data_IF_683258432715
#
_entry.id   IF_683258432715
#
_cell.length_a   1.000
_cell.length_b   1.000
_cell.length_c   1.000
_cell.angle_alpha   90.00
_cell.angle_beta   90.00
_cell.angle_gamma   90.00
#
_symmetry.space_group_name_H-M   'P 1'
#
loop_
_entity.id
_entity.type
_entity.pdbx_description
1 polymer ?
#
# COMPACT_ATOMS: atom_id res chain seq x y z
N UNK A 1 -12.68 -19.73 6.69
CA UNK A 1 -12.81 -19.21 8.01
C UNK A 1 -11.41 -18.70 8.72
N UNK A 2 -10.41 -19.62 8.64
CA UNK A 2 -9.00 -19.59 8.21
C UNK A 2 -8.08 -18.10 8.07
N UNK A 3 -8.57 -17.93 6.58
CA UNK A 3 -7.92 -16.26 5.76
C UNK A 3 -8.54 -15.35 6.82
N UNK A 4 -9.92 -15.05 7.32
CA UNK A 4 -10.22 -14.58 8.09
C UNK A 4 -9.70 -13.70 9.06
N UNK A 5 -9.10 -15.10 10.04
CA UNK A 5 -8.55 -15.03 11.07
C UNK A 5 -6.81 -14.21 10.91
N UNK A 6 -6.40 -14.71 10.02
CA UNK A 6 -5.53 -14.29 9.64
C UNK A 6 -5.15 -12.72 9.50
N UNK A 7 -5.89 -11.91 8.20
CA UNK A 7 -6.64 -10.66 8.17
C UNK A 7 -6.33 -9.78 9.18
N UNK A 8 -7.54 -10.76 10.56
CA UNK A 8 -7.74 -9.69 11.20
C UNK A 8 -6.70 -9.15 12.20
N UNK A 9 -5.58 -10.63 12.47
CA UNK A 9 -4.43 -10.36 13.18
C UNK A 9 -3.27 -9.76 12.66
N UNK A 10 -3.18 -10.19 11.44
CA UNK A 10 -2.31 -9.07 10.65
C UNK A 10 -2.54 -7.32 10.86
N UNK A 11 -3.80 -6.77 10.47
CA UNK A 11 -4.54 -5.55 10.62
C UNK A 11 -4.09 -5.05 12.16
N UNK A 12 -3.97 -5.93 13.23
CA UNK A 12 -4.00 -5.54 14.36
C UNK A 12 -2.40 -4.81 14.36
N UNK A 13 -1.57 -6.17 14.44
CA UNK A 13 0.12 -5.53 14.34
C UNK A 13 0.04 -4.33 13.39
N UNK A 14 -0.22 -4.36 12.82
CA UNK A 14 0.17 -3.14 11.75
C UNK A 14 -0.54 -1.73 11.90
N UNK A 15 -1.38 -2.14 13.20
CA UNK A 15 -2.37 -0.89 13.36
C UNK A 15 -1.26 -0.12 14.69
N UNK A 16 -0.62 -0.87 15.28
CA UNK A 16 -0.12 -0.88 16.68
C UNK A 16 1.23 0.12 15.60
N UNK A 17 1.46 -0.24 14.27
CA UNK A 17 2.79 0.27 14.27
C UNK A 17 3.24 1.63 13.59
N UNK A 18 1.69 1.85 12.79
CA UNK A 18 1.39 2.89 12.02
C UNK A 18 0.46 3.49 12.34
N UNK A 19 -0.53 3.56 13.45
CA UNK A 19 -1.50 3.99 13.54
C UNK A 19 -2.94 3.74 13.02
N UNK A 20 -3.71 3.89 13.49
CA UNK A 20 -5.33 3.78 13.31
C UNK A 20 -5.33 5.02 12.26
N UNK A 21 -5.11 5.98 11.72
CA UNK A 21 -5.86 6.76 10.85
C UNK A 21 -4.88 6.34 9.33
N UNK A 22 -3.94 5.34 9.49
CA UNK A 22 -3.41 5.02 8.41
C UNK A 22 -3.21 2.78 7.97
N UNK A 23 -4.48 2.89 8.74
CA UNK A 23 -4.76 1.34 7.91
C UNK A 23 -6.50 1.45 7.79
N UNK A 24 -6.78 1.19 6.71
CA UNK A 24 -8.19 0.32 6.68
C UNK A 24 -8.79 -0.84 6.27
N UNK A 25 -10.18 -1.51 6.75
CA UNK A 25 -10.33 -2.45 6.39
C UNK A 25 -11.95 -1.89 5.66
N UNK A 26 -12.05 -0.62 5.93
CA UNK A 26 -13.84 -0.62 5.60
C UNK A 26 -14.01 -0.57 4.18
N UNK A 27 -15.47 -0.88 3.77
CA UNK A 27 -15.97 -1.39 1.99
C UNK A 27 -15.31 0.19 1.61
N UNK A 28 -15.93 1.54 1.85
CA UNK A 28 -15.70 2.56 0.79
C UNK A 28 -14.21 2.74 0.36
N UNK A 29 -12.80 2.59 1.76
CA UNK A 29 -11.99 2.90 1.51
C UNK A 29 -11.73 1.52 0.13
N UNK A 30 -11.97 0.43 0.64
CA UNK A 30 -11.33 -0.54 -0.36
C UNK A 30 -12.03 -0.45 -1.64
N UNK A 31 -13.12 0.05 -1.82
CA UNK A 31 -13.90 0.75 -2.93
C UNK A 31 -13.56 1.86 -3.82
N UNK A 32 -12.69 2.47 -2.73
CA UNK A 32 -11.67 3.42 -3.42
C UNK A 32 -10.46 3.07 -4.24
N UNK A 33 -9.88 1.95 -3.62
CA UNK A 33 -8.81 1.93 -3.97
C UNK A 33 -8.62 0.35 -4.86
N UNK A 34 -10.09 -0.07 -5.64
CA UNK A 34 -10.62 -1.28 -6.17
C UNK A 34 -9.66 -1.37 -7.50
N UNK A 35 -9.95 -0.22 -8.19
CA UNK A 35 -9.49 0.25 -9.63
C UNK A 35 -8.01 0.69 -9.95
N UNK A 36 -8.03 0.46 -10.96
CA UNK A 36 -6.52 2.14 -11.97
C UNK A 36 -7.40 2.37 -12.59
N UNK A 37 -6.68 2.69 -13.80
CA UNK A 37 -6.90 4.07 -14.49
C UNK A 37 -7.77 3.13 -15.64
N UNK A 38 -7.44 1.90 -15.99
CA UNK A 38 -8.04 1.83 -17.26
C UNK A 38 -9.50 1.06 -16.92
N UNK A 39 -10.68 1.62 -17.67
CA UNK A 39 -11.89 1.59 -17.38
C UNK A 39 -12.60 -0.05 -17.49
N UNK A 40 -11.55 -0.91 -18.38
CA UNK A 40 -12.18 -1.52 -18.72
C UNK A 40 -12.04 -3.02 -17.78
N UNK A 41 -10.73 -2.73 -17.32
CA UNK A 41 -10.31 -3.35 -15.54
C UNK A 41 -11.00 -4.21 -14.66
N UNK A 42 -10.82 -4.95 -14.82
CA UNK A 42 -12.05 -5.54 -13.54
C UNK A 42 -11.73 -4.73 -11.92
N UNK A 43 -12.73 -4.61 -11.25
CA UNK A 43 -12.25 -4.38 -9.75
C UNK A 43 -11.63 -4.92 -9.29
N UNK A 44 -10.93 -5.31 -8.39
CA UNK A 44 -10.04 -6.18 -7.88
C UNK A 44 -10.17 -5.62 -5.99
N UNK A 45 -10.90 -6.20 -4.93
CA UNK A 45 -10.52 -5.75 -3.63
C UNK A 45 -10.01 -6.43 -2.69
N UNK A 46 -8.83 -5.37 -2.33
CA UNK A 46 -8.03 -5.43 -1.26
C UNK A 46 -8.86 -5.87 0.22
N UNK A 47 -8.23 -6.80 0.67
CA UNK A 47 -8.82 -6.94 2.16
C UNK A 47 -8.90 -5.89 3.19
N UNK A 48 -7.24 -5.24 3.57
CA UNK A 48 -6.89 -4.19 3.84
C UNK A 48 -6.26 -3.21 3.47
N UNK A 49 -6.42 -1.80 3.47
CA UNK A 49 -5.54 -0.63 2.59
C UNK A 49 -4.36 -0.20 3.81
N UNK A 50 -3.07 0.43 3.57
CA UNK A 50 -2.11 -0.13 4.38
C UNK A 50 -1.26 1.46 3.80
N UNK A 51 -1.44 2.66 4.78
CA UNK A 51 -0.33 3.66 4.09
C UNK A 51 0.55 4.31 5.24
N UNK A 52 1.82 3.02 5.06
CA UNK A 52 3.15 3.77 5.67
C UNK A 52 3.96 5.06 5.33
N UNK A 53 4.73 5.54 6.07
CA UNK A 53 5.72 6.81 5.56
C UNK A 53 7.37 6.83 5.71
N UNK A 54 7.19 5.32 6.24
CA UNK A 54 9.27 5.26 6.47
C UNK A 54 9.37 3.80 5.56
N UNK A 55 10.89 3.65 5.87
CA UNK A 55 11.06 2.48 5.02
C UNK A 55 11.09 1.39 6.20
N UNK A 56 11.31 1.68 7.58
CA UNK A 56 10.95 1.16 8.29
C UNK A 56 9.44 0.10 8.78
N UNK A 57 8.67 1.26 8.93
CA UNK A 57 7.67 0.68 8.77
C UNK A 57 6.94 -0.06 7.44
N UNK A 58 7.23 0.10 6.58
CA UNK A 58 7.49 -0.93 4.98
C UNK A 58 7.86 -2.27 5.81
N UNK A 59 9.51 -2.43 6.03
CA UNK A 59 10.01 -3.40 6.53
C UNK A 59 8.83 -4.48 7.34
N UNK A 60 8.70 -3.86 8.54
CA UNK A 60 7.77 -4.17 9.73
C UNK A 60 6.25 -4.92 8.72
N UNK A 61 5.80 -4.12 8.32
CA UNK A 61 4.78 -4.62 7.11
C UNK A 61 5.03 -5.61 6.66
N UNK A 62 6.05 -6.13 6.02
CA UNK A 62 6.30 -6.64 4.67
C UNK A 62 6.75 -8.57 5.83
N UNK A 63 7.29 -8.20 6.81
CA UNK A 63 7.72 -9.30 7.95
C UNK A 63 6.38 -9.89 8.57
N UNK A 64 5.31 -8.81 8.71
CA UNK A 64 3.75 -9.21 8.96
C UNK A 64 3.44 -10.46 8.30
N UNK A 65 3.44 -9.53 7.28
CA UNK A 65 2.41 -10.17 5.78
C UNK A 65 3.20 -11.31 5.18
N UNK A 66 4.79 -11.70 5.59
CA UNK A 66 5.21 -12.95 5.28
C UNK A 66 4.81 -14.02 6.81
N UNK A 67 5.06 -13.31 7.63
CA UNK A 67 4.26 -14.08 8.94
C UNK A 67 2.85 -15.26 8.97
N UNK A 68 1.95 -14.04 8.21
CA UNK A 68 0.43 -14.57 8.07
C UNK A 68 0.43 -15.23 6.82
N UNK A 69 1.03 -15.66 5.95
CA UNK A 69 1.31 -15.54 4.23
C UNK A 69 -0.07 -14.68 3.55
N UNK A 70 0.14 -13.44 3.88
CA UNK A 70 -0.48 -12.20 2.94
C UNK A 70 -0.04 -11.95 2.09
N UNK A 71 -0.40 -12.13 0.41
CA UNK A 71 0.32 -11.28 -0.12
C UNK A 71 0.02 -10.04 0.03
N UNK A 72 0.88 -8.86 -0.60
CA UNK A 72 0.59 -7.61 -0.72
C UNK A 72 0.82 -6.86 -2.29
N UNK A 73 0.76 -5.70 -2.34
CA UNK A 73 0.45 -5.21 -3.41
C UNK A 73 1.12 -3.82 -3.57
N UNK A 74 2.37 -3.18 -3.97
CA UNK A 74 2.53 -1.86 -3.35
C UNK A 74 1.72 -0.74 -4.30
N UNK A 75 0.87 0.04 -4.19
CA UNK A 75 1.18 1.15 -5.27
C UNK A 75 1.28 2.53 -4.88
N UNK A 76 1.60 2.87 -5.83
CA UNK A 76 1.67 4.52 -5.82
C UNK A 76 0.57 5.87 -5.82
N UNK A 77 0.91 6.10 -7.23
CA UNK A 77 -0.30 6.79 -7.97
C UNK A 77 -1.43 6.08 -8.54
N UNK A 78 -1.70 5.03 -8.58
CA UNK A 78 -2.37 3.69 -9.28
C UNK A 78 -2.87 3.67 -10.93
N UNK A 79 -1.90 4.40 -11.33
CA UNK A 79 -1.96 4.95 -13.33
C UNK A 79 -1.77 3.96 -13.51
N UNK A 80 -1.63 2.52 -13.12
CA UNK A 80 -1.31 1.69 -14.28
C UNK A 80 -2.69 1.36 -14.91
N UNK A 81 -2.60 0.54 -16.51
CA UNK A 81 -3.58 -0.40 -17.19
C UNK A 81 -3.53 -1.63 -17.29
N UNK A 82 -3.03 -2.51 -16.50
CA UNK A 82 -2.61 -3.90 -16.36
C UNK A 82 -2.97 -4.61 -15.31
N UNK A 83 -3.28 -3.57 -14.32
CA UNK A 83 -3.84 -4.27 -12.85
C UNK A 83 -2.94 -4.43 -11.65
N UNK A 84 -1.40 -3.70 -11.59
CA UNK A 84 -0.35 -3.76 -11.40
C UNK A 84 -0.20 -3.36 -9.46
N UNK A 85 -1.65 -2.58 -9.70
CA UNK A 85 -2.16 -1.55 -8.36
C UNK A 85 -2.60 -1.65 -7.65
N UNK A 86 -3.52 -2.96 -8.09
CA UNK A 86 -4.66 -3.21 -7.10
C UNK A 86 -4.38 -5.11 -6.76
N UNK A 87 -5.42 -5.47 -6.32
CA UNK A 87 -5.33 -6.64 -5.74
C UNK A 87 -6.13 -7.50 -5.34
N UNK A 88 -6.22 -8.81 -5.54
CA UNK A 88 -7.77 -9.84 -5.26
C UNK A 88 -7.40 -9.98 -3.64
N UNK A 89 -8.00 -9.64 -3.33
CA UNK A 89 -7.55 -9.77 -1.12
C UNK A 89 -6.21 -9.35 -0.72
N UNK A 90 -5.62 -9.73 0.36
CA UNK A 90 -4.46 -9.60 0.69
C UNK A 90 -4.26 -7.57 1.31
N UNK A 91 -3.20 -7.57 0.97
CA UNK A 91 -2.66 -5.86 1.59
C UNK A 91 -2.71 -5.13 0.17
N UNK A 92 -2.97 -3.94 0.08
CA UNK A 92 -2.85 -2.94 -0.72
C UNK A 92 -1.91 -1.81 0.10
N UNK A 93 -0.79 -1.54 -0.28
CA UNK A 93 0.51 -0.90 0.50
C UNK A 93 0.32 0.64 -0.99
N UNK A 94 -0.39 1.58 0.16
CA UNK A 94 -0.41 2.49 -0.61
C UNK A 94 0.92 3.37 0.01
N UNK A 95 1.89 3.71 -1.07
CA UNK A 95 3.21 4.31 -0.74
C UNK A 95 3.41 5.94 -0.68
N UNK A 96 1.88 6.19 -1.38
CA UNK A 96 1.55 7.80 -1.43
C UNK A 96 2.24 9.01 -0.28
N UNK A 97 2.29 8.59 0.67
CA UNK A 97 3.05 9.37 1.96
C UNK A 97 3.99 9.11 1.81
N UNK A 98 5.19 8.61 1.01
CA UNK A 98 6.36 8.28 1.16
C UNK A 98 7.13 9.12 -0.21
N UNK A 99 6.96 11.16 0.30
CA UNK A 99 6.59 11.28 -0.85
C UNK A 99 7.84 12.85 -0.43
N UNK A 100 8.68 12.25 -0.07
CA UNK A 100 10.18 13.41 0.45
C UNK A 100 10.87 13.37 -0.41
N UNK A 101 11.45 14.67 -0.65
CA UNK A 101 12.61 15.32 -1.65
C UNK A 101 13.79 15.09 -0.50
N UNK A 102 14.63 13.92 -0.65
CA UNK A 102 16.19 13.75 -0.19
C UNK A 102 16.84 14.34 -0.18
N UNK A 103 16.85 14.81 -1.93
CA UNK A 103 18.71 14.98 -2.71
C UNK A 103 17.83 16.08 -4.01
N UNK A 104 18.18 17.21 -4.31
CA UNK A 104 18.36 17.57 -5.00
C UNK A 104 19.59 18.65 -5.61
N UNK A 105 20.76 17.52 -6.57
CA UNK A 105 21.57 17.99 -6.98
C UNK A 105 21.75 18.59 -8.55
N UNK A 106 21.58 20.09 -8.35
CA UNK A 106 21.51 21.15 -9.45
C UNK A 106 22.84 21.08 -10.61
N UNK A 107 24.00 20.62 -10.28
CA UNK A 107 25.02 20.12 -10.69
C UNK A 107 24.85 19.45 -11.45
N UNK A 108 24.97 18.35 -11.35
CA UNK A 108 24.83 16.86 -11.51
C UNK A 108 23.53 16.49 -12.44
N UNK A 109 22.23 16.88 -12.59
CA UNK A 109 20.72 16.94 -12.61
C UNK A 109 20.59 15.79 -12.53
N UNK A 110 20.45 15.72 -10.76
CA UNK A 110 19.79 14.02 -10.45
C UNK A 110 18.89 14.86 -8.86
N UNK A 111 18.07 14.05 -8.58
CA UNK A 111 17.13 13.90 -7.20
C UNK A 111 17.06 12.50 -6.68
N UNK A 112 17.24 12.66 -5.20
CA UNK A 112 16.77 11.27 -4.41
C UNK A 112 15.56 11.66 -4.02
N UNK A 113 14.61 10.55 -4.04
CA UNK A 113 12.85 10.91 -3.66
C UNK A 113 12.46 9.75 -3.31
N UNK A 114 11.47 10.30 -2.23
CA UNK A 114 10.60 8.52 -2.00
C UNK A 114 9.83 8.36 -3.22
N UNK A 115 9.63 7.04 -3.13
CA UNK A 115 8.90 6.41 -3.87
C UNK A 115 7.23 6.52 -4.16
N UNK A 116 6.84 7.43 -3.36
CA UNK A 116 5.51 8.14 -3.05
C UNK A 116 5.48 8.93 -3.34
N UNK A 117 6.40 10.02 -4.19
CA UNK A 117 7.12 11.18 -4.95
C UNK A 117 5.65 11.27 -6.22
N UNK A 118 4.45 12.02 -6.36
CA UNK A 118 3.76 12.37 -7.44
C UNK A 118 3.58 13.85 -7.47
N UNK A 119 2.42 14.24 -8.14
CA UNK A 119 2.67 15.76 -9.13
C UNK A 119 1.67 16.54 -7.91
#
# INVERSE_FOLDING_TARGET
MLKISKVKNAYKEIEDIIGSDFISDKDFMKAAYSRNVDPAFPDRWADIIVKPETTEEVSHIVKIANKYKIHMVPRGGGADLVGGSVTKGGILLDLTRMNQIHEINVDDYYCVVGCGMGN
#
